data_IF_915827683230
#
_entry.id   IF_915827683230
#
_cell.length_a   1.000
_cell.length_b   1.000
_cell.length_c   1.000
_cell.angle_alpha   90.00
_cell.angle_beta   90.00
_cell.angle_gamma   90.00
#
_symmetry.space_group_name_H-M   'P 1'
#
loop_
_entity.id
_entity.type
_entity.pdbx_description
1 polymer ?
#
# COMPACT_ATOMS: atom_id res chain seq x y z
N UNK A 1 22.76 3.57 13.42
CA UNK A 1 22.88 2.53 12.34
C UNK A 1 23.81 2.88 11.16
N UNK A 2 24.48 2.22 10.88
CA UNK A 2 24.68 2.82 9.57
C UNK A 2 24.33 2.80 8.39
N UNK A 3 24.33 3.69 7.73
CA UNK A 3 23.25 3.70 6.63
C UNK A 3 23.05 2.42 5.45
N UNK A 4 24.18 1.61 5.36
CA UNK A 4 24.24 0.93 4.51
C UNK A 4 23.03 -0.24 5.28
N UNK A 5 23.28 -0.79 6.54
CA UNK A 5 22.49 -1.24 7.17
C UNK A 5 21.28 -1.04 7.33
N UNK A 6 20.48 0.53 7.64
CA UNK A 6 19.62 0.61 7.05
C UNK A 6 18.82 0.20 6.20
N UNK A 7 19.09 0.33 4.83
CA UNK A 7 18.85 0.34 3.44
C UNK A 7 18.99 -1.44 3.29
N UNK A 8 19.78 -1.87 3.88
CA UNK A 8 20.17 -3.59 3.89
C UNK A 8 18.30 -4.10 4.20
N UNK A 9 18.42 -3.55 6.01
CA UNK A 9 17.33 -3.94 6.41
C UNK A 9 15.65 -3.66 5.88
N UNK A 10 15.95 -2.40 5.13
CA UNK A 10 14.98 -2.00 3.76
C UNK A 10 14.09 -2.79 3.07
N UNK A 11 15.36 -3.35 2.50
CA UNK A 11 15.44 -4.23 1.54
C UNK A 11 14.83 -5.84 1.74
N UNK A 12 15.53 -5.84 2.94
CA UNK A 12 15.00 -7.41 3.03
C UNK A 12 13.30 -7.55 3.66
N UNK A 13 13.20 -6.34 4.63
CA UNK A 13 11.60 -6.42 4.97
C UNK A 13 11.09 -6.26 3.49
N UNK A 14 10.91 -5.41 2.89
CA UNK A 14 10.45 -5.45 1.87
C UNK A 14 10.31 -6.59 0.58
N UNK A 15 11.66 -7.47 0.63
CA UNK A 15 11.24 -8.59 -0.25
C UNK A 15 10.78 -9.58 0.41
N UNK A 16 10.90 -9.51 1.82
CA UNK A 16 10.20 -11.07 2.76
C UNK A 16 9.05 -10.42 2.39
N UNK A 17 8.00 -9.27 2.54
CA UNK A 17 7.09 -9.11 2.14
C UNK A 17 6.16 -9.76 0.83
N UNK A 18 7.03 -9.45 -0.17
CA UNK A 18 6.61 -9.71 -1.33
C UNK A 18 6.91 -11.17 -1.78
N UNK A 19 7.86 -11.89 -1.40
CA UNK A 19 8.23 -12.89 -1.33
C UNK A 19 7.08 -14.27 -0.88
N UNK A 20 6.76 -13.49 0.80
CA UNK A 20 5.64 -14.37 1.46
C UNK A 20 4.44 -14.10 0.68
N UNK A 21 4.26 -13.00 0.58
CA UNK A 21 2.60 -13.01 -0.34
C UNK A 21 2.50 -13.73 -1.53
N UNK A 22 3.59 -13.73 -2.72
CA UNK A 22 3.78 -14.37 -3.57
C UNK A 22 3.10 -15.35 -3.69
N UNK A 23 4.68 -16.46 -2.26
CA UNK A 23 4.36 -18.04 -2.41
C UNK A 23 3.04 -18.13 -1.48
N UNK A 24 2.59 -17.52 -1.08
CA UNK A 24 1.15 -17.39 -0.20
C UNK A 24 -0.63 -17.41 -1.33
N UNK A 25 0.23 -16.39 -2.24
CA UNK A 25 -0.82 -16.57 -3.57
C UNK A 25 -0.88 -17.57 -3.98
N UNK A 26 0.00 -17.87 -4.80
CA UNK A 26 0.47 -19.18 -5.80
C UNK A 26 -0.02 -20.66 -5.04
N UNK A 27 0.22 -20.47 -3.76
CA UNK A 27 -0.88 -21.59 -3.34
C UNK A 27 -2.26 -21.82 -3.13
N UNK A 28 -2.88 -20.79 -3.50
CA UNK A 28 -3.92 -20.53 -2.98
C UNK A 28 -4.56 -19.74 -2.04
N UNK A 29 -3.43 -19.60 -1.03
CA UNK A 29 -3.96 -18.68 0.44
C UNK A 29 -4.08 -17.45 0.52
N UNK A 30 -5.20 -17.25 -0.46
CA UNK A 30 -5.30 -15.91 -1.06
C UNK A 30 -5.59 -14.57 -0.02
N UNK A 31 -6.32 -15.28 1.22
CA UNK A 31 -6.58 -14.04 2.70
C UNK A 31 -4.97 -14.17 3.31
N UNK A 32 -4.21 -15.08 3.70
CA UNK A 32 -2.83 -14.83 4.22
C UNK A 32 -2.10 -14.21 3.00
N UNK A 33 -1.83 -14.30 1.82
CA UNK A 33 -1.45 -13.34 0.70
C UNK A 33 -1.63 -12.25 0.97
N UNK A 34 -2.72 -11.61 1.32
CA UNK A 34 -3.37 -10.33 0.86
C UNK A 34 -2.95 -9.91 2.26
N UNK A 35 -3.37 -10.79 3.88
CA UNK A 35 -2.73 -10.01 4.93
C UNK A 35 -1.10 -9.80 4.91
N UNK A 36 -0.21 -10.33 4.51
CA UNK A 36 0.88 -10.54 4.36
C UNK A 36 1.52 -9.13 3.52
N UNK A 37 0.57 -9.19 2.57
CA UNK A 37 1.24 -7.67 1.58
C UNK A 37 0.17 -6.31 2.32
N UNK A 38 -0.60 -6.16 3.34
CA UNK A 38 -0.86 -5.58 3.90
C UNK A 38 -0.43 -5.27 5.28
N UNK A 39 0.75 -5.99 5.65
CA UNK A 39 1.38 -5.95 6.93
C UNK A 39 1.45 -4.62 6.88
N UNK A 40 1.53 -3.47 8.40
CA UNK A 40 1.58 -2.27 8.42
C UNK A 40 2.99 -2.24 8.79
N UNK A 41 3.86 -2.87 8.35
CA UNK A 41 5.27 -2.94 8.68
C UNK A 41 6.02 -1.26 8.61
N UNK A 42 5.59 -0.78 7.17
CA UNK A 42 6.13 0.22 6.73
C UNK A 42 5.38 1.46 7.67
N UNK A 43 4.62 1.37 7.42
CA UNK A 43 3.36 2.48 8.08
C UNK A 43 3.70 2.34 9.43
N UNK A 44 3.90 1.08 10.15
CA UNK A 44 4.20 1.25 11.60
C UNK A 44 5.79 1.79 11.99
N UNK A 45 6.76 1.89 11.56
CA UNK A 45 7.72 2.38 11.18
C UNK A 45 7.62 3.84 10.64
N UNK A 46 6.78 4.44 10.24
CA UNK A 46 6.61 5.72 9.25
C UNK A 46 5.85 6.74 10.80
N UNK A 47 4.78 5.86 11.51
CA UNK A 47 4.33 6.24 12.88
C UNK A 47 5.31 6.58 13.69
N UNK A 48 6.10 5.89 14.41
CA UNK A 48 7.22 6.03 15.26
C UNK A 48 7.91 6.87 14.92
N UNK A 49 8.46 6.96 13.59
CA UNK A 49 9.43 8.23 13.28
C UNK A 49 8.79 9.78 13.37
N UNK A 50 7.37 9.63 12.90
CA UNK A 50 6.95 11.08 12.85
C UNK A 50 6.49 11.32 14.49
N UNK A 51 6.22 10.08 15.31
CA UNK A 51 5.99 10.90 16.28
C UNK A 51 7.24 11.49 16.97
N UNK A 52 8.49 10.14 17.00
CA UNK A 52 9.73 10.68 17.59
C UNK A 52 9.84 12.13 17.39
N UNK A 53 9.93 12.39 15.85
CA UNK A 53 10.32 13.85 15.43
C UNK A 53 9.76 15.09 15.36
N UNK A 54 8.10 14.82 15.13
CA UNK A 54 6.93 15.98 14.95
C UNK A 54 6.05 15.40 16.00
N UNK A 55 6.13 14.79 17.04
CA UNK A 55 5.16 14.62 18.35
C UNK A 55 3.71 14.04 17.82
N UNK A 56 2.72 14.16 18.20
CA UNK A 56 1.72 13.28 18.45
C UNK A 56 0.41 14.36 17.76
N UNK A 57 0.22 15.60 17.47
CA UNK A 57 -0.02 16.02 16.21
C UNK A 57 0.46 15.66 15.26
N UNK A 58 1.38 16.04 14.44
CA UNK A 58 1.99 15.39 13.74
C UNK A 58 1.49 13.84 13.09
N UNK A 59 1.74 12.80 14.03
CA UNK A 59 1.49 11.67 13.41
C UNK A 59 0.00 11.32 13.08
N UNK A 60 -1.03 12.25 14.24
CA UNK A 60 -2.45 12.14 13.86
C UNK A 60 -2.99 12.70 12.75
N UNK A 61 -2.20 13.57 12.19
CA UNK A 61 -2.32 13.98 10.68
C UNK A 61 -1.61 13.57 9.83
N UNK A 62 -1.01 12.71 9.84
CA UNK A 62 -0.59 11.73 8.67
C UNK A 62 -1.47 11.11 8.93
N UNK A 63 -1.92 10.48 9.86
CA UNK A 63 -2.80 8.91 9.52
C UNK A 63 -4.24 9.27 9.53
N UNK A 64 -5.08 10.70 9.59
CA UNK A 64 -6.14 11.26 9.11
C UNK A 64 -5.97 10.99 7.51
N UNK A 65 -4.64 11.86 6.99
CA UNK A 65 -4.65 12.05 5.61
C UNK A 65 -4.27 10.31 5.23
N UNK A 66 -3.64 9.63 5.77
CA UNK A 66 -3.49 8.08 5.51
C UNK A 66 -4.56 7.73 5.05
N UNK A 67 -5.76 7.97 5.78
CA UNK A 67 -7.62 7.15 5.63
C UNK A 67 -8.15 7.51 4.39
N UNK A 68 -7.68 8.90 3.61
CA UNK A 68 -7.91 9.22 2.44
C UNK A 68 -7.67 8.78 1.07
N UNK A 69 -6.54 7.40 1.38
CA UNK A 69 -6.05 7.09 0.71
C UNK A 69 -7.07 5.35 0.13
N UNK A 70 -7.74 4.94 1.36
CA UNK A 70 -8.74 3.86 1.35
C UNK A 70 -9.76 3.75 0.60
N UNK A 71 -10.41 4.85 -0.21
CA UNK A 71 -11.44 4.89 -1.38
C UNK A 71 -10.73 4.81 -2.74
N UNK A 72 -9.80 5.36 -2.88
CA UNK A 72 -8.43 4.88 -3.95
C UNK A 72 -8.17 3.63 -4.25
N UNK A 73 -7.56 3.13 -3.07
CA UNK A 73 -7.22 1.23 -3.38
C UNK A 73 -8.44 0.55 -3.54
N UNK A 74 -9.45 1.09 -2.53
CA UNK A 74 -10.65 0.32 -3.04
C UNK A 74 -10.95 0.41 -4.64
N UNK A 75 -11.04 1.27 -5.48
CA UNK A 75 -11.17 0.83 -6.73
C UNK A 75 -10.06 0.66 -7.33
N UNK A 76 -8.90 0.41 -6.98
CA UNK A 76 -7.80 -0.70 -7.53
C UNK A 76 -8.41 -1.67 -7.62
N UNK A 77 -8.49 -2.20 -6.42
CA UNK A 77 -9.03 -3.67 -5.65
C UNK A 77 -10.11 -3.75 -6.78
N UNK A 78 -11.13 -3.51 -7.07
CA UNK A 78 -12.63 -3.90 -7.21
C UNK A 78 -12.14 -3.54 -8.72
N UNK A 79 -10.99 -2.85 -9.49
CA UNK A 79 -11.07 -2.72 -10.82
C UNK A 79 -9.94 -4.41 -11.00
N UNK A 80 -9.18 -4.55 -10.25
CA UNK A 80 -8.42 -5.63 -10.49
C UNK A 80 -9.41 -7.14 -10.20
N UNK A 81 -10.35 -7.19 -9.17
CA UNK A 81 -11.65 -8.19 -9.62
C UNK A 81 -11.61 -8.68 -10.56
N UNK A 82 -12.75 -7.06 -11.32
CA UNK A 82 -13.68 -7.59 -12.75
C UNK A 82 -12.54 -7.19 -13.70
N UNK A 83 -11.77 -6.56 -13.43
CA UNK A 83 -10.98 -6.31 -14.77
C UNK A 83 -10.02 -7.12 -15.70
N UNK A 84 -9.19 -8.47 -14.37
CA UNK A 84 -8.36 -9.25 -14.88
C UNK A 84 -9.18 -10.32 -15.68
N UNK A 85 -10.48 -11.24 -15.43
CA UNK A 85 -11.01 -12.00 -15.82
C UNK A 85 -11.44 -11.60 -17.11
N UNK A 86 -11.83 -10.21 -17.96
CA UNK A 86 -12.51 -9.57 -18.90
C UNK A 86 -11.65 -9.45 -19.34
N UNK A 87 -10.31 -8.26 -19.25
CA UNK A 87 -9.36 -8.06 -20.57
C UNK A 87 -8.02 -7.96 -20.07
N UNK A 88 -7.85 -9.16 -19.38
CA UNK A 88 -6.58 -9.84 -19.01
C UNK A 88 -5.74 -9.11 -18.17
N UNK A 89 -4.80 -9.78 -17.70
CA UNK A 89 -3.69 -8.64 -16.53
C UNK A 89 -3.35 -7.77 -16.68
N UNK A 90 -2.09 -7.20 -17.62
CA UNK A 90 -2.22 -5.83 -18.03
C UNK A 90 -2.95 -4.96 -18.59
N UNK A 91 -3.90 -4.73 -19.23
CA UNK A 91 -4.62 -4.38 -19.26
C UNK A 91 -5.27 -3.54 -18.42
N UNK A 92 -5.91 -4.75 -16.93
CA UNK A 92 -7.02 -4.17 -15.81
C UNK A 92 -5.62 -3.40 -15.17
N UNK A 93 -4.23 -3.90 -15.14
CA UNK A 93 -3.68 -3.20 -14.24
C UNK A 93 -3.37 -1.77 -14.79
N UNK A 94 -3.13 -1.91 -15.75
CA UNK A 94 -3.27 -0.13 -16.49
C UNK A 94 -4.28 0.94 -16.18
N UNK A 95 -5.46 0.20 -16.50
CA UNK A 95 -6.93 0.89 -16.05
C UNK A 95 -6.89 1.18 -14.95
N UNK A 96 -6.53 0.09 -13.56
CA UNK A 96 -6.18 0.29 -11.98
C UNK A 96 -5.77 1.10 -11.91
N UNK A 97 -4.56 1.03 -12.35
CA UNK A 97 -3.53 2.24 -11.69
C UNK A 97 -3.66 3.75 -12.72
N UNK A 98 -4.47 3.88 -13.09
CA UNK A 98 -5.34 5.35 -13.45
C UNK A 98 -6.21 5.65 -13.33
N UNK A 99 -7.45 4.69 -12.85
CA UNK A 99 -8.65 5.17 -11.98
C UNK A 99 -7.67 5.32 -10.35
N UNK A 100 -6.88 4.64 -9.51
CA UNK A 100 -6.27 5.11 -8.66
C UNK A 100 -5.64 6.78 -8.50
N UNK A 101 -5.13 6.59 -9.37
CA UNK A 101 -3.96 8.32 -9.63
C UNK A 101 -5.34 9.40 -9.89
N UNK A 102 -6.66 8.98 -10.84
CA UNK A 102 -7.84 9.90 -11.42
C UNK A 102 -8.43 9.91 -9.97
N UNK A 103 -8.94 8.94 -8.85
CA UNK A 103 -9.30 9.17 -7.83
C UNK A 103 -8.45 9.96 -6.84
N UNK A 104 -7.35 9.67 -5.99
CA UNK A 104 -6.66 10.92 -5.70
C UNK A 104 -6.63 12.30 -6.20
N UNK A 105 -6.25 12.36 -7.23
CA UNK A 105 -6.54 13.46 -7.85
C UNK A 105 -7.70 14.56 -7.37
N UNK A 106 -8.78 13.74 -7.84
CA UNK A 106 -10.75 14.10 -7.39
C UNK A 106 -10.85 14.28 -5.59
N UNK A 107 -9.68 13.32 -5.01
CA UNK A 107 -9.99 13.66 -3.58
C UNK A 107 -8.96 14.76 -3.15
N UNK A 108 -7.94 15.03 -3.36
CA UNK A 108 -7.17 16.64 -3.56
C UNK A 108 -8.02 18.02 -3.92
N UNK A 109 -8.13 17.58 -4.88
CA UNK A 109 -9.57 19.18 -5.31
C UNK A 109 -10.57 19.03 -4.05
N UNK A 110 -11.00 18.04 -4.04
CA UNK A 110 -12.41 17.95 -3.22
C UNK A 110 -12.23 18.66 -1.40
N UNK A 111 -10.84 18.17 -0.60
CA UNK A 111 -10.03 18.36 0.04
C UNK A 111 -9.80 20.17 -0.01
N UNK A 112 -9.98 20.77 -1.22
CA UNK A 112 -9.43 21.75 -1.01
C UNK A 112 -10.03 23.09 0.34
#
# INVERSE_FOLDING_TARGET
MNDFVKYAVYFLLGGTIVSVSTYLGSQGRSFLAAFASTFPAITGATFILIYLNGGSESLVGYAKNLLWFVPPWIVYVVTMIFGVPRIGFWPATALSMTLYFGCIGLLKLAIR
#
